data_IF_390176656659
#
_entry.id   IF_390176656659
#
_cell.length_a   1.000
_cell.length_b   1.000
_cell.length_c   1.000
_cell.angle_alpha   90.00
_cell.angle_beta   90.00
_cell.angle_gamma   90.00
#
_symmetry.space_group_name_H-M   'P 1'
#
loop_
_entity.id
_entity.type
_entity.pdbx_description
1 polymer ?
#
# COMPACT_ATOMS: atom_id res chain seq x y z
N UNK A 1 13.69 5.38 2.63
CA UNK A 1 12.31 4.82 2.43
C UNK A 1 11.68 5.33 1.42
N UNK A 2 10.57 4.77 0.85
CA UNK A 2 9.97 5.72 -0.48
C UNK A 2 8.39 5.63 -0.12
N UNK A 3 7.96 7.01 -0.32
CA UNK A 3 6.83 7.51 -0.04
C UNK A 3 5.64 7.12 -1.80
N UNK A 4 4.33 6.40 -1.76
CA UNK A 4 4.06 6.50 -2.56
C UNK A 4 2.51 7.02 -2.15
N UNK A 5 2.14 8.02 -2.75
CA UNK A 5 0.91 9.23 -2.88
C UNK A 5 -0.03 8.72 -4.21
N UNK A 6 -1.15 8.24 -4.07
CA UNK A 6 -1.99 7.96 -5.16
C UNK A 6 -3.45 8.45 -5.06
N UNK A 7 -3.62 9.19 -6.09
CA UNK A 7 -5.10 9.87 -6.06
C UNK A 7 -5.98 9.07 -7.05
N UNK A 8 -7.18 8.29 -6.13
CA UNK A 8 -8.38 7.43 -6.53
C UNK A 8 -9.31 8.14 -7.18
N UNK A 9 -9.93 8.23 -8.52
CA UNK A 9 -10.53 8.78 -9.20
C UNK A 9 -12.33 7.70 -8.77
N UNK A 10 -13.40 8.59 -8.33
CA UNK A 10 -14.77 7.71 -7.49
C UNK A 10 -15.74 8.43 -8.62
N UNK A 11 -16.59 7.47 -8.89
CA UNK A 11 -17.83 8.46 -9.47
C UNK A 11 -18.97 8.74 -8.33
N UNK A 12 -19.25 9.91 -8.91
CA UNK A 12 -19.76 10.65 -7.47
C UNK A 12 -21.40 10.14 -7.90
N UNK A 13 -22.54 9.46 -7.35
CA UNK A 13 -23.15 8.88 -7.27
C UNK A 13 -24.70 9.85 -7.20
N UNK A 14 -25.46 10.03 -7.47
CA UNK A 14 -27.18 10.20 -6.98
C UNK A 14 -27.77 9.55 -7.51
N UNK A 15 -29.17 9.76 -6.39
CA UNK A 15 -30.28 9.15 -7.01
C UNK A 15 -31.36 10.63 -8.05
N UNK A 16 -32.34 9.97 -9.14
CA UNK A 16 -33.01 11.03 -9.90
C UNK A 16 -34.05 10.11 -10.32
N UNK A 17 -35.47 10.54 -10.25
CA UNK A 17 -36.30 9.91 -10.61
C UNK A 17 -36.34 8.16 -10.20
N UNK A 18 -35.79 8.00 -9.12
CA UNK A 18 -35.72 6.87 -8.39
C UNK A 18 -34.51 5.76 -8.77
N UNK A 19 -33.78 6.42 -9.65
CA UNK A 19 -32.57 5.85 -10.81
C UNK A 19 -31.43 6.14 -10.07
N UNK A 20 -30.38 5.43 -9.86
CA UNK A 20 -28.98 5.95 -9.62
C UNK A 20 -28.07 6.13 -10.69
N UNK A 21 -27.73 7.74 -10.59
CA UNK A 21 -27.07 7.96 -11.91
C UNK A 21 -25.38 8.23 -11.72
N UNK A 22 -24.68 8.38 -12.36
CA UNK A 22 -23.04 8.62 -11.48
C UNK A 22 -23.08 10.43 -12.50
N UNK A 23 -23.17 11.50 -11.51
CA UNK A 23 -22.92 13.19 -11.93
C UNK A 23 -21.22 13.20 -11.48
N UNK A 24 -20.46 13.03 -12.31
CA UNK A 24 -19.34 13.57 -12.71
C UNK A 24 -18.07 12.56 -11.17
N UNK A 25 -17.28 13.02 -11.29
CA UNK A 25 -16.32 12.77 -10.31
C UNK A 25 -15.57 13.49 -9.19
N UNK A 26 -15.08 12.12 -8.15
CA UNK A 26 -14.27 13.13 -7.53
C UNK A 26 -13.08 12.19 -7.21
N UNK A 27 -11.81 12.82 -6.68
CA UNK A 27 -10.60 12.54 -6.13
C UNK A 27 -10.70 12.41 -5.00
N UNK A 28 -9.69 11.33 -4.44
CA UNK A 28 -8.85 11.10 -3.11
C UNK A 28 -7.91 10.71 -3.13
N UNK A 29 -6.64 11.39 -2.54
CA UNK A 29 -5.52 11.13 -2.23
C UNK A 29 -5.24 10.47 -0.82
N UNK A 30 -4.65 9.66 -1.07
CA UNK A 30 -4.07 8.59 -0.20
C UNK A 30 -2.59 8.47 -0.40
N UNK A 31 -2.08 8.61 0.88
CA UNK A 31 -0.33 8.42 1.26
C UNK A 31 -0.16 6.54 1.89
N UNK A 32 0.73 5.98 1.05
CA UNK A 32 1.09 5.29 1.20
C UNK A 32 2.68 4.79 1.58
N UNK A 33 3.16 4.46 2.66
CA UNK A 33 4.98 3.55 2.70
C UNK A 33 4.59 2.41 3.54
N UNK A 34 6.07 1.52 3.70
CA UNK A 34 6.13 0.56 4.15
C UNK A 34 6.68 0.53 5.48
N UNK A 35 6.59 0.97 6.55
CA UNK A 35 7.17 1.64 7.63
C UNK A 35 7.41 0.23 8.05
N UNK A 36 7.91 0.29 9.41
CA UNK A 36 8.59 -0.92 10.22
C UNK A 36 7.43 -1.85 10.56
N UNK A 37 6.08 -1.02 11.51
CA UNK A 37 5.20 -1.49 11.93
C UNK A 37 4.14 -1.90 11.02
N UNK A 38 4.36 -1.46 9.49
CA UNK A 38 3.98 -2.36 8.58
C UNK A 38 3.79 -3.51 8.17
N UNK A 39 4.72 -4.42 8.37
CA UNK A 39 5.40 -5.44 8.50
C UNK A 39 4.79 -6.03 8.86
N UNK A 40 4.70 -5.83 10.74
CA UNK A 40 3.44 -6.60 11.56
C UNK A 40 2.10 -6.43 11.05
N UNK A 41 1.99 -5.09 10.70
CA UNK A 41 0.43 -5.13 10.81
C UNK A 41 0.09 -6.39 9.51
N UNK A 42 1.00 -6.48 8.37
CA UNK A 42 0.37 -7.30 7.20
C UNK A 42 0.30 -8.64 8.10
N UNK A 43 1.36 -9.38 8.69
CA UNK A 43 1.54 -9.91 9.69
C UNK A 43 -0.08 -10.62 10.33
N UNK A 44 -0.41 -9.28 11.06
CA UNK A 44 -1.62 -9.64 11.77
C UNK A 44 -3.00 -9.44 10.84
N UNK A 45 -2.93 -8.94 10.07
CA UNK A 45 -4.16 -9.06 9.12
C UNK A 45 -3.97 -10.40 8.01
N UNK A 46 -2.57 -11.41 7.95
CA UNK A 46 -2.72 -12.12 6.90
C UNK A 46 -2.16 -13.32 7.86
N UNK A 47 -1.58 -13.21 8.63
CA UNK A 47 -0.74 -14.13 9.53
C UNK A 47 0.26 -15.12 8.64
N UNK A 48 0.63 -14.35 7.82
CA UNK A 48 2.16 -14.58 6.76
C UNK A 48 3.04 -13.23 6.87
N UNK A 49 4.09 -13.65 7.10
CA UNK A 49 5.04 -12.50 6.79
C UNK A 49 5.52 -12.04 5.71
N UNK A 50 5.41 -10.61 5.68
CA UNK A 50 5.26 -9.99 4.29
C UNK A 50 6.88 -9.83 3.76
N UNK A 51 8.20 -9.41 4.09
CA UNK A 51 8.84 -10.09 3.49
C UNK A 51 9.44 -11.13 3.27
N UNK A 52 8.76 -12.13 3.58
CA UNK A 52 9.31 -13.52 2.23
C UNK A 52 8.53 -13.00 1.28
N UNK A 53 7.44 -12.47 1.08
CA UNK A 53 6.64 -12.12 -0.03
C UNK A 53 7.29 -11.19 -0.80
N UNK A 54 7.84 -10.27 -0.37
CA UNK A 54 8.19 -9.25 -1.15
C UNK A 54 9.56 -9.50 -1.60
N UNK A 55 10.51 -10.45 -1.27
CA UNK A 55 11.36 -10.54 -1.64
C UNK A 55 12.03 -11.89 -2.83
N UNK A 56 10.18 -12.89 -2.07
CA UNK A 56 9.94 -13.73 -3.58
C UNK A 56 9.95 -12.91 -4.64
N UNK A 57 8.78 -11.76 -4.46
CA UNK A 57 8.85 -10.77 -5.86
C UNK A 57 10.01 -10.10 -6.68
N UNK A 58 10.75 -9.79 -5.98
CA UNK A 58 12.18 -9.12 -6.34
C UNK A 58 12.44 -10.12 -6.76
N UNK A 59 12.98 -11.10 -6.90
CA UNK A 59 13.54 -12.23 -7.20
C UNK A 59 13.19 -12.47 -8.66
N UNK A 60 11.96 -12.66 -9.28
CA UNK A 60 11.41 -13.31 -10.12
C UNK A 60 11.20 -12.47 -11.35
N UNK A 61 10.80 -12.99 -12.73
CA UNK A 61 10.97 -12.09 -13.84
C UNK A 61 9.21 -11.92 -13.75
N UNK A 62 9.28 -13.27 -13.52
CA UNK A 62 7.21 -12.97 -13.67
C UNK A 62 6.51 -13.00 -12.68
N UNK A 63 6.67 -11.82 -12.08
CA UNK A 63 5.64 -11.47 -10.82
C UNK A 63 4.17 -12.20 -10.97
N UNK A 64 3.69 -11.31 -11.86
CA UNK A 64 1.93 -11.97 -11.99
C UNK A 64 1.31 -13.06 -11.10
N UNK A 65 2.26 -14.20 -11.56
CA UNK A 65 1.23 -15.42 -11.15
C UNK A 65 1.45 -15.06 -9.53
N UNK A 66 2.39 -14.61 -8.90
CA UNK A 66 2.66 -14.41 -7.04
C UNK A 66 1.68 -13.27 -6.60
N UNK A 67 0.83 -12.42 -7.80
CA UNK A 67 0.18 -10.92 -7.04
C UNK A 67 -1.20 -11.71 -6.99
N UNK A 68 -1.76 -11.44 -5.70
CA UNK A 68 -3.18 -12.07 -5.90
C UNK A 68 -3.97 -10.46 -5.66
N UNK A 69 -5.26 -11.04 -5.52
CA UNK A 69 -5.74 -9.71 -4.88
C UNK A 69 -6.14 -9.37 -3.62
N UNK A 70 -6.00 -10.69 -2.44
CA UNK A 70 -5.22 -10.37 -1.58
C UNK A 70 -4.28 -10.09 -0.61
N UNK A 71 -3.30 -10.53 -1.42
CA UNK A 71 -2.26 -10.12 -1.05
C UNK A 71 -1.97 -7.91 -1.39
N UNK A 72 -2.60 -7.84 -2.68
CA UNK A 72 -3.05 -6.34 -2.93
C UNK A 72 -3.44 -5.64 -1.62
N UNK A 73 -4.86 -6.21 -1.61
CA UNK A 73 -5.78 -5.48 -0.46
C UNK A 73 -4.79 -4.85 0.89
N UNK A 74 -4.33 -6.29 1.73
CA UNK A 74 -3.82 -6.40 2.82
C UNK A 74 -2.57 -5.53 2.82
N UNK A 75 -1.54 -5.64 1.57
CA UNK A 75 -0.73 -4.42 1.74
C UNK A 75 -1.00 -3.03 1.52
N UNK A 76 -1.96 -3.13 0.71
CA UNK A 76 -2.21 -1.64 0.70
C UNK A 76 -2.47 -0.88 2.03
N UNK A 77 -3.58 -1.85 2.81
CA UNK A 77 -4.33 -1.44 4.17
C UNK A 77 -2.85 -1.28 5.35
N UNK A 78 -1.99 -2.11 5.08
CA UNK A 78 -0.85 -2.36 5.83
C UNK A 78 0.27 -0.95 5.73
N UNK A 79 0.45 -0.79 4.46
CA UNK A 79 1.12 0.55 4.06
C UNK A 79 0.71 1.38 4.55
N UNK A 80 -0.65 1.92 4.55
CA UNK A 80 -1.47 3.02 4.70
C UNK A 80 -1.00 3.76 5.66
N UNK A 81 -0.72 5.35 5.27
CA UNK A 81 -0.60 5.86 6.27
C UNK A 81 -1.76 7.05 6.19
N UNK A 82 -2.17 7.60 7.55
CA UNK A 82 -3.20 8.64 7.51
C UNK A 82 -2.76 9.34 8.44
N UNK A 83 -2.69 10.79 7.54
CA UNK A 83 -1.89 12.23 7.56
C UNK A 83 -2.60 12.83 8.72
N UNK A 84 -2.79 13.83 10.00
CA UNK A 84 -3.55 14.30 10.41
C UNK A 84 -3.16 15.78 10.62
N UNK A 85 -2.55 16.75 10.23
CA UNK A 85 -1.85 17.99 10.54
C UNK A 85 -0.11 17.77 10.67
N UNK A 86 0.50 17.62 11.62
CA UNK A 86 2.06 17.10 11.39
C UNK A 86 1.72 16.02 12.01
N UNK A 87 0.98 14.91 11.94
CA UNK A 87 1.02 14.10 12.47
C UNK A 87 0.61 12.66 11.78
N UNK A 88 1.28 11.36 11.79
CA UNK A 88 1.05 10.28 10.97
C UNK A 88 0.43 9.26 11.95
N UNK A 89 -0.67 8.22 11.33
CA UNK A 89 -0.87 7.46 11.75
C UNK A 89 -0.48 6.23 10.89
N UNK A 90 -0.24 5.17 11.25
CA UNK A 90 -0.03 3.38 10.91
C UNK A 90 -0.65 2.35 12.04
N UNK A 91 -1.19 2.12 11.83
CA UNK A 91 -1.66 1.15 12.92
C UNK A 91 -2.97 0.29 12.69
N UNK A 92 -3.41 -0.67 13.43
CA UNK A 92 -4.57 -1.00 13.11
C UNK A 92 -5.75 -0.73 13.05
N UNK A 93 -5.86 0.29 13.78
CA UNK A 93 -7.12 1.30 13.38
C UNK A 93 -7.25 2.14 11.82
N UNK A 94 -6.05 2.50 11.98
CA UNK A 94 -5.55 3.02 9.99
C UNK A 94 -5.90 2.42 8.92
N UNK A 95 -5.39 0.91 9.81
CA UNK A 95 -5.82 -0.35 8.06
C UNK A 95 -7.21 -0.88 8.25
N UNK A 96 -7.85 -0.34 9.25
CA UNK A 96 -9.47 -0.90 9.35
C UNK A 96 -10.03 0.14 8.38
N UNK A 97 -9.57 1.39 8.84
CA UNK A 97 -10.19 2.42 8.57
C UNK A 97 -9.75 2.58 7.18
N UNK A 98 -8.83 2.14 6.31
CA UNK A 98 -8.56 1.94 4.83
C UNK A 98 -9.77 1.18 4.34
N UNK A 99 -9.71 -0.32 5.11
CA UNK A 99 -10.15 -1.21 4.45
C UNK A 99 -11.91 -0.86 4.63
N UNK A 100 -12.58 0.15 5.07
CA UNK A 100 -14.14 0.27 5.00
C UNK A 100 -13.72 1.48 4.11
N UNK A 101 -13.28 2.33 3.53
CA UNK A 101 -13.16 3.17 2.96
C UNK A 101 -13.84 2.99 1.02
N UNK A 102 -14.19 4.06 0.38
CA UNK A 102 -14.63 3.54 -0.45
C UNK A 102 -13.49 3.57 -1.79
N UNK A 103 -12.62 3.84 -1.88
CA UNK A 103 -11.22 3.20 -2.41
C UNK A 103 -10.81 2.11 -2.38
N UNK A 104 -11.32 0.77 -1.20
CA UNK A 104 -10.61 0.11 -0.95
C UNK A 104 -10.70 -0.86 -2.32
N UNK A 105 -12.23 -0.66 -2.85
CA UNK A 105 -12.01 -1.90 -4.05
C UNK A 105 -11.34 -1.37 -5.20
N UNK A 106 -10.99 -0.37 -5.20
CA UNK A 106 -10.35 -0.46 -6.42
C UNK A 106 -8.96 -0.54 -6.28
N UNK A 107 -7.95 -0.57 -5.04
CA UNK A 107 -6.78 -1.34 -5.05
C UNK A 107 -6.27 -2.41 -5.66
N UNK A 108 -7.42 -3.08 -5.78
CA UNK A 108 -7.17 -4.22 -6.76
C UNK A 108 -7.76 -4.06 -8.37
N UNK A 109 -8.17 -3.43 -8.29
CA UNK A 109 -8.44 -3.04 -10.26
C UNK A 109 -8.25 -2.12 -10.69
N UNK A 110 -7.19 -1.04 -9.82
CA UNK A 110 -6.31 -0.73 -10.49
C UNK A 110 -4.70 -0.71 -10.98
N UNK A 111 -4.51 -0.70 -12.40
CA UNK A 111 -3.26 -1.22 -12.54
C UNK A 111 -2.12 -0.27 -12.07
N UNK A 112 -2.09 1.04 -12.19
CA UNK A 112 -1.45 2.03 -12.09
C UNK A 112 -0.96 2.40 -10.32
N UNK A 113 -1.94 1.65 -10.13
CA UNK A 113 -2.35 1.53 -8.09
C UNK A 113 -1.31 0.18 -7.82
N UNK A 114 -1.65 -0.68 -8.34
CA UNK A 114 -0.91 -1.75 -7.78
C UNK A 114 0.83 -2.04 -8.74
N UNK A 115 1.07 -1.44 -9.31
CA UNK A 115 2.42 -1.44 -10.14
C UNK A 115 2.89 -0.37 -9.22
N UNK A 116 2.33 0.95 -8.68
CA UNK A 116 2.82 2.01 -7.51
C UNK A 116 3.55 1.10 -6.33
N UNK A 117 2.45 0.60 -6.04
CA UNK A 117 2.34 0.06 -4.60
C UNK A 117 3.34 -1.10 -4.26
N UNK A 118 3.77 -1.77 -5.35
CA UNK A 118 4.91 -2.84 -5.00
C UNK A 118 6.40 -2.69 -5.63
N UNK A 119 5.86 -1.18 -6.38
CA UNK A 119 7.16 -0.79 -6.68
C UNK A 119 7.75 0.09 -5.21
N UNK A 120 7.13 0.42 -4.65
CA UNK A 120 7.37 1.38 -3.07
C UNK A 120 7.54 0.13 -2.25
N UNK A 121 6.73 -0.77 -2.15
CA UNK A 121 7.45 -1.92 -0.98
C UNK A 121 8.47 -2.37 -1.49
N UNK A 122 8.88 -2.82 -2.65
CA UNK A 122 10.17 -3.33 -2.90
C UNK A 122 11.38 -2.76 -2.60
N UNK A 123 10.89 -1.09 -2.99
CA UNK A 123 12.10 0.31 -2.69
C UNK A 123 12.69 0.04 -1.28
N UNK A 124 11.25 -0.11 -0.77
CA UNK A 124 11.46 -0.11 1.02
C UNK A 124 11.83 -1.15 1.51
N UNK A 125 12.20 -2.80 1.41
CA UNK A 125 13.27 -3.57 1.67
C UNK A 125 14.14 -3.64 1.03
N UNK A 126 14.45 -2.44 -0.20
CA UNK A 126 16.15 -2.44 -0.61
C UNK A 126 16.90 -1.82 0.14
N UNK A 127 15.97 -0.33 0.79
CA UNK A 127 16.62 0.40 2.00
C UNK A 127 16.97 -0.31 2.99
N UNK A 128 16.44 -0.87 3.53
CA UNK A 128 16.39 -1.72 4.82
C UNK A 128 17.36 -2.72 4.81
N UNK A 129 17.64 -3.17 3.40
CA UNK A 129 18.97 -4.26 3.54
C UNK A 129 20.06 -3.62 2.99
N UNK A 130 20.12 -2.40 2.55
CA UNK A 130 20.99 -1.61 2.47
C UNK A 130 22.11 -1.03 3.01
N UNK A 131 21.13 -0.61 4.57
CA UNK A 131 21.58 0.07 5.44
C UNK A 131 22.67 -0.22 6.19
N UNK A 132 22.44 -1.45 7.17
CA UNK A 132 23.29 -2.24 7.79
C UNK A 132 24.50 -2.14 7.02
N UNK A 133 24.62 -2.87 5.86
CA UNK A 133 25.79 -2.59 5.40
C UNK A 133 26.57 -1.71 4.77
N UNK A 134 25.92 -0.48 4.48
CA UNK A 134 26.40 0.91 4.62
C UNK A 134 27.02 1.16 5.73
N UNK A 135 26.61 1.21 6.42
CA UNK A 135 26.91 1.16 7.93
C UNK A 135 28.42 0.69 8.67
N UNK A 136 28.23 -0.75 8.08
CA UNK A 136 29.42 -1.56 8.34
C UNK A 136 30.46 -1.17 7.63
N UNK A 137 30.28 -1.02 6.80
CA UNK A 137 31.77 -0.92 5.15
C UNK A 137 31.99 0.66 5.72
N UNK A 138 31.30 1.95 6.14
CA UNK A 138 31.80 2.50 6.51
C UNK A 138 32.89 2.74 7.55
N UNK A 139 32.22 1.68 8.33
CA UNK A 139 33.31 1.56 9.63
C UNK A 139 34.89 1.31 9.64
N UNK A 140 35.03 0.52 8.78
CA UNK A 140 36.00 -0.35 8.49
C UNK A 140 36.73 0.20 7.53
N UNK A 141 36.88 1.06 7.05
CA UNK A 141 37.21 2.31 6.03
C UNK A 141 37.80 3.35 6.73
#
# INVERSE_FOLDING_TARGET
MKIFEYTFKLPNLSVKDGKLIENGTSEEKYTFTLLHKGFGLYEDLTGKPLMAKLMELDNLENIDNLISKDFISNLACASYVKIEGDKFHNNRATAEEFRKSAVFSKTTEDVNFIKGLIQMALECITDINQKPSKKTNGKNQ
#
